data_IF_659438234739
#
_entry.id   IF_659438234739
#
_cell.length_a   1.000
_cell.length_b   1.000
_cell.length_c   1.000
_cell.angle_alpha   90.00
_cell.angle_beta   90.00
_cell.angle_gamma   90.00
#
_symmetry.space_group_name_H-M   'P 1'
#
loop_
_entity.id
_entity.type
_entity.pdbx_description
1 polymer ?
#
# COMPACT_ATOMS: atom_id res chain seq x y z
N UNK A 1 -84.05 -3.34 11.38
CA UNK A 1 -82.84 -4.33 12.54
C UNK A 1 -81.48 -4.97 11.29
N UNK A 2 -80.52 -3.84 11.26
CA UNK A 2 -79.82 -4.19 10.09
C UNK A 2 -77.94 -4.05 10.69
N UNK A 3 -77.81 -2.60 11.79
CA UNK A 3 -76.63 -1.99 12.02
C UNK A 3 -75.73 -2.74 12.85
N UNK A 4 -75.78 -3.83 13.59
CA UNK A 4 -75.19 -4.59 14.77
C UNK A 4 -74.65 -5.23 13.55
N UNK A 5 -74.55 -5.90 12.76
CA UNK A 5 -74.25 -7.40 11.74
C UNK A 5 -72.70 -6.77 11.08
N UNK A 6 -72.72 -5.47 10.59
CA UNK A 6 -71.79 -4.74 10.08
C UNK A 6 -70.48 -5.07 10.55
N UNK A 7 -70.56 -4.39 11.95
CA UNK A 7 -69.76 -3.72 12.49
C UNK A 7 -68.90 -4.90 13.41
N UNK A 8 -69.35 -5.69 13.33
CA UNK A 8 -68.80 -7.07 14.43
C UNK A 8 -68.10 -7.95 12.99
N UNK A 9 -68.41 -7.83 11.61
CA UNK A 9 -67.73 -8.67 10.73
C UNK A 9 -66.09 -7.64 10.51
N UNK A 10 -66.68 -6.44 10.33
CA UNK A 10 -65.16 -5.27 10.38
C UNK A 10 -64.14 -5.47 11.54
N UNK A 11 -64.71 -5.57 13.13
CA UNK A 11 -63.68 -6.52 14.08
C UNK A 11 -62.84 -7.85 13.77
N UNK A 12 -64.17 -8.82 13.96
CA UNK A 12 -63.56 -10.20 13.47
C UNK A 12 -62.20 -9.85 12.62
N UNK A 13 -62.52 -9.23 10.98
CA UNK A 13 -61.65 -9.59 9.79
C UNK A 13 -60.10 -9.05 10.43
N UNK A 14 -60.27 -7.64 11.17
CA UNK A 14 -59.42 -6.69 11.64
C UNK A 14 -58.45 -7.96 12.38
N UNK A 15 -59.27 -8.24 13.15
CA UNK A 15 -58.55 -8.99 13.58
C UNK A 15 -57.46 -10.63 13.65
N UNK A 16 -58.72 -11.02 12.51
CA UNK A 16 -57.77 -12.55 11.52
C UNK A 16 -56.51 -12.00 10.96
N UNK A 17 -56.60 -10.99 10.17
CA UNK A 17 -55.63 -10.04 9.77
C UNK A 17 -54.37 -9.70 10.63
N UNK A 18 -54.18 -9.33 11.78
CA UNK A 18 -53.55 -9.27 12.93
C UNK A 18 -52.93 -10.45 13.38
N UNK A 19 -53.61 -11.62 13.69
CA UNK A 19 -53.42 -13.25 14.03
C UNK A 19 -52.10 -13.87 12.70
N UNK A 20 -52.83 -13.34 11.08
CA UNK A 20 -52.34 -14.62 10.16
C UNK A 20 -50.86 -13.57 10.41
N UNK A 21 -50.85 -12.40 10.89
CA UNK A 21 -49.61 -11.62 10.32
C UNK A 21 -48.42 -11.62 11.78
N UNK A 22 -49.05 -11.86 12.90
CA UNK A 22 -48.30 -12.67 14.14
C UNK A 22 -47.78 -14.03 13.97
N UNK A 23 -48.94 -14.62 12.90
CA UNK A 23 -48.20 -15.96 13.00
C UNK A 23 -47.31 -16.35 11.76
N UNK A 24 -47.10 -15.05 10.88
CA UNK A 24 -45.96 -15.37 9.84
C UNK A 24 -44.99 -14.99 9.76
N UNK A 25 -44.80 -13.86 11.12
CA UNK A 25 -43.59 -13.86 12.26
C UNK A 25 -43.07 -14.73 12.57
N UNK A 26 -44.36 -15.87 13.32
CA UNK A 26 -43.55 -16.96 14.09
C UNK A 26 -42.98 -18.26 13.31
N UNK A 27 -43.57 -18.14 11.78
CA UNK A 27 -43.12 -19.00 11.45
C UNK A 27 -41.81 -19.17 10.42
N UNK A 28 -40.79 -17.90 10.47
CA UNK A 28 -39.93 -17.62 9.79
C UNK A 28 -38.37 -18.20 10.86
N UNK A 29 -38.64 -19.00 11.67
CA UNK A 29 -37.81 -19.59 12.40
C UNK A 29 -37.18 -20.77 12.36
N UNK A 30 -37.94 -21.58 12.10
CA UNK A 30 -37.60 -22.94 11.92
C UNK A 30 -36.79 -24.01 10.88
N UNK A 31 -36.71 -23.19 9.18
CA UNK A 31 -35.87 -23.94 8.49
C UNK A 31 -35.24 -22.77 8.06
N UNK A 32 -34.10 -21.97 8.56
CA UNK A 32 -33.63 -20.76 8.52
C UNK A 32 -32.43 -21.37 9.42
N UNK A 33 -31.99 -22.46 10.52
CA UNK A 33 -30.73 -22.78 11.20
C UNK A 33 -29.99 -23.65 10.47
N UNK A 34 -30.22 -24.43 9.65
CA UNK A 34 -29.95 -25.79 8.90
C UNK A 34 -28.86 -25.19 7.85
N UNK A 35 -29.08 -24.09 7.14
CA UNK A 35 -28.43 -23.97 6.37
C UNK A 35 -27.30 -22.32 6.72
N UNK A 36 -27.56 -21.94 7.80
CA UNK A 36 -26.68 -21.29 8.77
C UNK A 36 -25.83 -22.18 9.33
N UNK A 37 -26.07 -23.18 9.61
CA UNK A 37 -24.85 -23.56 10.59
C UNK A 37 -24.08 -24.99 9.81
N UNK A 38 -24.13 -24.67 8.25
CA UNK A 38 -22.89 -24.93 7.34
C UNK A 38 -22.07 -23.84 7.11
N UNK A 39 -21.84 -22.77 7.02
CA UNK A 39 -21.42 -21.38 7.22
C UNK A 39 -20.49 -21.21 8.27
N UNK A 40 -20.59 -21.77 9.24
CA UNK A 40 -19.77 -21.82 10.66
C UNK A 40 -18.91 -22.86 10.56
N UNK A 41 -18.33 -23.77 10.15
CA UNK A 41 -17.65 -24.68 9.54
C UNK A 41 -16.12 -24.48 8.96
N UNK A 42 -15.87 -23.13 8.46
CA UNK A 42 -14.90 -22.43 7.78
C UNK A 42 -14.96 -21.41 8.81
N UNK A 43 -15.22 -21.82 9.83
CA UNK A 43 -14.62 -20.40 10.77
C UNK A 43 -13.52 -21.21 12.24
N UNK A 44 -12.50 -22.31 11.30
CA UNK A 44 -11.72 -22.61 11.83
C UNK A 44 -10.65 -21.45 11.75
N UNK A 45 -10.52 -20.95 13.07
CA UNK A 45 -9.78 -19.51 13.72
C UNK A 45 -8.31 -19.29 12.97
N UNK A 46 -8.92 -18.53 11.89
CA UNK A 46 -7.84 -18.05 11.30
C UNK A 46 -7.81 -16.10 12.32
N UNK A 47 -7.12 -16.62 13.65
CA UNK A 47 -6.12 -15.71 14.38
C UNK A 47 -5.51 -15.30 13.37
N UNK A 48 -5.55 -13.85 12.29
CA UNK A 48 -4.78 -12.97 11.62
C UNK A 48 -3.99 -13.01 13.09
N UNK A 49 -2.82 -13.58 13.49
CA UNK A 49 -1.06 -13.27 14.01
C UNK A 49 -1.44 -12.17 12.73
N UNK A 50 -1.46 -10.84 12.69
CA UNK A 50 -0.86 -9.70 11.84
C UNK A 50 -0.02 -10.24 11.56
N UNK A 51 0.89 -10.83 10.48
CA UNK A 51 1.95 -10.62 10.28
C UNK A 51 2.69 -9.10 10.96
N UNK A 52 3.26 -9.26 11.81
CA UNK A 52 4.47 -7.96 11.89
C UNK A 52 4.36 -7.23 10.79
N UNK A 53 4.72 -5.98 10.57
CA UNK A 53 5.41 -5.20 9.76
C UNK A 53 7.18 -5.38 9.23
N UNK A 54 7.61 -5.65 8.31
CA UNK A 54 9.08 -5.80 7.91
C UNK A 54 9.41 -4.73 8.35
N UNK A 55 10.32 -4.54 9.32
CA UNK A 55 10.86 -3.15 8.86
C UNK A 55 12.78 -3.06 8.48
N UNK A 56 13.40 -2.58 7.85
CA UNK A 56 14.49 -2.55 7.58
C UNK A 56 15.79 -2.23 8.72
N UNK A 57 15.38 -0.51 9.38
CA UNK A 57 15.76 -0.10 10.31
C UNK A 57 15.11 0.58 11.68
N UNK A 58 14.28 -0.64 12.32
CA UNK A 58 13.54 -0.59 13.37
C UNK A 58 13.13 -1.79 13.69
N UNK A 59 12.09 -1.50 14.54
CA UNK A 59 11.38 -2.89 14.80
C UNK A 59 9.80 -2.63 15.16
N UNK A 60 8.92 -3.59 14.99
CA UNK A 60 7.61 -3.64 14.69
C UNK A 60 6.97 -3.20 16.11
N UNK A 61 6.29 -2.25 16.42
CA UNK A 61 5.48 -1.68 17.14
C UNK A 61 4.32 -1.20 17.07
N UNK A 62 3.10 -2.13 17.71
CA UNK A 62 1.53 -2.08 17.22
C UNK A 62 1.14 -2.74 15.95
N UNK A 63 2.04 -3.04 14.86
CA UNK A 63 1.77 -3.42 13.79
C UNK A 63 1.83 -1.97 12.85
N UNK A 64 3.05 -1.28 13.26
CA UNK A 64 3.35 -0.20 12.38
C UNK A 64 5.46 -0.63 12.56
N UNK A 65 6.02 0.13 11.99
CA UNK A 65 7.31 0.04 12.43
C UNK A 65 8.04 1.26 13.13
N UNK A 66 8.65 0.96 14.00
CA UNK A 66 9.37 2.13 14.67
C UNK A 66 10.84 2.31 14.56
N UNK A 67 10.73 3.86 13.90
CA UNK A 67 12.63 3.19 13.46
C UNK A 67 13.46 4.11 14.13
N UNK A 68 14.68 3.83 13.86
CA UNK A 68 15.86 4.03 14.20
C UNK A 68 15.89 5.80 14.23
N UNK A 69 17.15 5.84 14.78
CA UNK A 69 16.63 7.90 14.52
C UNK A 69 17.06 8.58 13.53
N UNK A 70 18.21 7.80 12.79
CA UNK A 70 18.05 8.47 11.18
C UNK A 70 17.55 7.35 10.06
N UNK A 71 16.56 7.02 10.69
CA UNK A 71 15.88 6.80 9.21
C UNK A 71 14.20 6.96 9.72
N UNK A 72 13.68 6.55 8.50
CA UNK A 72 12.03 7.34 8.04
C UNK A 72 11.49 6.21 6.68
N UNK A 73 10.21 6.36 7.26
CA UNK A 73 9.07 5.54 5.92
C UNK A 73 8.38 4.39 6.40
N UNK A 74 7.68 3.91 5.84
CA UNK A 74 6.75 2.70 6.17
C UNK A 74 7.06 1.61 6.82
N UNK A 75 8.07 1.08 5.97
CA UNK A 75 9.37 0.22 6.58
C UNK A 75 10.76 0.36 7.17
N UNK A 76 11.00 1.78 7.84
CA UNK A 76 12.03 2.50 7.96
C UNK A 76 13.09 2.21 6.89
N UNK A 77 12.52 2.49 5.39
CA UNK A 77 13.34 2.18 4.23
C UNK A 77 14.61 3.43 4.23
N UNK A 78 14.09 4.47 4.14
CA UNK A 78 14.35 6.18 4.35
C UNK A 78 15.80 6.58 4.81
N UNK A 79 16.69 6.37 4.44
CA UNK A 79 17.61 7.10 5.78
C UNK A 79 17.48 9.03 5.76
N UNK A 80 17.38 9.56 6.56
CA UNK A 80 17.67 10.53 7.25
C UNK A 80 18.93 11.27 6.54
N UNK A 81 18.55 12.17 5.67
CA UNK A 81 20.18 13.21 5.10
C UNK A 81 19.94 14.42 6.02
N UNK A 82 19.76 14.46 7.68
CA UNK A 82 20.10 16.16 7.61
C UNK A 82 21.01 16.26 8.19
N UNK A 83 21.76 18.04 8.08
CA UNK A 83 22.62 18.67 7.95
C UNK A 83 23.40 18.46 9.05
N UNK A 84 22.83 18.61 10.39
CA UNK A 84 23.27 18.31 11.65
C UNK A 84 23.10 16.71 12.60
N UNK A 85 22.71 16.92 13.61
CA UNK A 85 22.84 15.26 14.36
C UNK A 85 20.88 16.42 15.67
N UNK A 86 21.03 17.86 15.35
CA UNK A 86 19.98 18.11 15.90
C UNK A 86 18.35 17.68 15.07
N UNK A 87 17.85 17.31 15.87
CA UNK A 87 16.13 16.49 15.22
C UNK A 87 14.97 17.76 15.93
N UNK A 88 14.14 18.05 15.32
CA UNK A 88 12.73 18.07 16.17
C UNK A 88 11.84 17.29 16.67
N UNK A 89 10.94 18.23 17.87
CA UNK A 89 10.37 17.06 19.14
C UNK A 89 9.90 16.28 17.95
N UNK A 90 9.34 16.24 16.67
CA UNK A 90 8.37 15.03 15.94
C UNK A 90 9.74 14.11 14.80
N UNK A 91 10.69 14.21 15.10
CA UNK A 91 12.35 13.68 14.70
C UNK A 91 12.53 14.30 13.44
N UNK A 92 11.80 15.64 12.87
CA UNK A 92 11.85 16.13 11.74
C UNK A 92 13.75 17.24 12.08
N UNK A 93 13.94 16.98 10.67
CA UNK A 93 15.29 17.85 10.31
C UNK A 93 15.33 19.27 10.59
N UNK A 94 16.12 19.91 10.95
CA UNK A 94 16.20 21.32 10.91
C UNK A 94 16.80 21.70 9.69
N UNK A 95 17.46 21.02 9.10
CA UNK A 95 17.78 21.26 7.81
C UNK A 95 18.27 20.11 6.91
N UNK A 96 18.34 19.93 5.75
CA UNK A 96 19.07 18.89 5.13
C UNK A 96 20.49 19.20 4.33
N UNK A 97 21.16 18.30 4.12
CA UNK A 97 22.76 18.42 3.12
C UNK A 97 21.97 18.52 2.04
N UNK A 98 22.61 19.01 1.24
CA UNK A 98 22.43 19.65 -0.28
C UNK A 98 22.47 18.54 -0.79
N UNK A 99 21.28 18.48 -1.95
CA UNK A 99 20.90 17.57 -2.75
C UNK A 99 20.00 16.70 -2.08
N UNK A 100 19.31 16.67 -0.83
CA UNK A 100 18.62 15.85 0.07
C UNK A 100 17.70 16.96 0.38
N UNK A 101 16.14 16.45 0.60
CA UNK A 101 14.87 16.95 0.53
C UNK A 101 13.69 16.36 1.40
N UNK A 102 13.04 17.09 1.86
CA UNK A 102 11.73 16.75 2.89
C UNK A 102 11.80 16.87 4.49
N UNK A 103 10.77 16.48 4.54
CA UNK A 103 10.67 16.65 6.47
C UNK A 103 12.05 15.82 7.00
N UNK A 104 11.63 14.67 6.87
CA UNK A 104 13.32 14.26 7.29
C UNK A 104 14.34 13.92 6.56
N UNK A 105 14.51 14.67 5.51
CA UNK A 105 15.85 14.82 4.86
C UNK A 105 15.74 13.81 3.73
N UNK A 106 14.47 12.70 3.81
CA UNK A 106 14.45 11.38 3.26
C UNK A 106 14.54 11.19 1.39
N UNK A 107 14.07 12.34 0.75
CA UNK A 107 13.72 12.38 -0.67
C UNK A 107 15.20 13.16 -1.01
N UNK A 108 15.65 12.11 -2.39
CA UNK A 108 17.35 12.58 -2.61
C UNK A 108 16.97 13.33 -4.38
N UNK A 109 17.50 14.49 -4.53
CA UNK A 109 17.14 14.85 -6.20
C UNK A 109 18.49 14.45 -6.90
N UNK A 110 17.57 13.73 -8.27
CA UNK A 110 18.98 13.32 -8.96
C UNK A 110 18.67 14.18 -10.42
N UNK A 111 20.07 14.21 -10.66
CA UNK A 111 20.31 15.23 -11.93
C UNK A 111 19.48 14.78 -13.28
N UNK A 112 20.07 13.50 -13.19
CA UNK A 112 20.48 12.39 -14.59
C UNK A 112 19.53 10.69 -14.00
N UNK A 113 18.25 10.96 -13.72
CA UNK A 113 17.97 9.68 -13.31
C UNK A 113 16.82 9.87 -12.22
N UNK A 114 16.21 8.99 -12.03
CA UNK A 114 15.26 8.54 -11.36
C UNK A 114 15.47 8.54 -9.81
N UNK A 115 14.88 9.08 -8.67
CA UNK A 115 14.52 8.63 -7.54
C UNK A 115 14.53 6.77 -6.99
N UNK A 116 15.21 5.76 -6.51
CA UNK A 116 14.91 4.54 -5.83
C UNK A 116 13.54 4.48 -4.98
N UNK A 117 12.73 3.54 -5.24
CA UNK A 117 11.52 3.77 -4.07
C UNK A 117 12.02 2.93 -2.74
N UNK A 118 13.33 2.08 -2.97
CA UNK A 118 13.70 1.40 -1.74
C UNK A 118 14.59 1.95 -0.68
N UNK A 119 15.31 2.62 -1.50
CA UNK A 119 16.04 3.31 -0.73
C UNK A 119 16.35 4.63 -1.15
N UNK A 120 17.19 5.75 -0.13
CA UNK A 120 17.19 7.15 -0.94
C UNK A 120 18.83 7.19 -1.16
N UNK A 121 18.84 6.81 -3.13
CA UNK A 121 19.76 6.97 -3.59
C UNK A 121 18.98 7.52 -5.19
N UNK A 122 20.11 7.55 -6.42
CA UNK A 122 19.44 7.72 -7.33
C UNK A 122 19.74 6.72 -8.00
N UNK A 123 18.77 5.70 -8.92
CA UNK A 123 19.02 5.00 -10.39
C UNK A 123 19.97 5.89 -11.64
N UNK A 124 20.61 5.88 -11.91
CA UNK A 124 21.06 7.20 -13.11
C UNK A 124 20.87 6.17 -14.15
N UNK A 125 21.12 7.49 -15.27
CA UNK A 125 20.47 7.12 -16.18
C UNK A 125 21.92 7.02 -17.40
N UNK A 126 22.48 5.85 -17.97
CA UNK A 126 23.68 5.74 -18.56
C UNK A 126 24.26 6.95 -19.40
N UNK A 127 25.11 7.71 -19.68
CA UNK A 127 26.72 7.27 -18.96
C UNK A 127 26.85 7.98 -17.39
N UNK A 128 25.78 8.55 -16.76
CA UNK A 128 25.74 9.40 -15.94
C UNK A 128 26.03 8.42 -14.33
N UNK A 129 26.85 9.21 -13.46
CA UNK A 129 26.78 8.81 -12.43
C UNK A 129 26.97 9.96 -11.16
N UNK A 130 27.75 8.98 -10.25
CA UNK A 130 27.69 10.06 -8.43
C UNK A 130 26.48 9.40 -8.03
N UNK A 131 26.49 10.06 -6.53
CA UNK A 131 25.19 10.28 -5.74
C UNK A 131 23.98 10.59 -6.21
N UNK A 132 23.88 12.03 -7.07
CA UNK A 132 22.71 12.89 -7.54
C UNK A 132 22.96 12.42 -9.00
N UNK A 133 23.57 11.72 -9.76
CA UNK A 133 23.69 11.19 -11.12
C UNK A 133 23.82 12.46 -11.82
N UNK A 134 25.25 13.46 -11.22
CA UNK A 134 25.67 14.75 -12.34
C UNK A 134 26.98 14.37 -12.45
N UNK A 135 27.82 13.19 -12.18
CA UNK A 135 29.04 13.17 -12.77
C UNK A 135 29.15 12.54 -14.04
N UNK A 136 29.30 12.46 -14.63
CA UNK A 136 30.15 12.03 -16.22
C UNK A 136 31.40 11.71 -15.83
N UNK A 137 32.10 10.51 -15.83
CA UNK A 137 33.33 9.95 -15.98
C UNK A 137 33.30 9.42 -17.76
N UNK A 138 34.49 10.35 -17.87
CA UNK A 138 35.31 9.50 -18.91
C UNK A 138 34.88 8.02 -19.31
N UNK A 139 35.75 7.59 -18.48
CA UNK A 139 35.37 5.96 -18.63
C UNK A 139 33.97 5.09 -18.97
N UNK A 140 33.19 6.17 -18.32
CA UNK A 140 31.74 5.69 -18.80
C UNK A 140 30.87 6.27 -19.93
N UNK A 141 31.82 7.08 -20.15
CA UNK A 141 31.46 8.01 -21.74
C UNK A 141 31.91 6.70 -22.65
N UNK A 142 32.98 6.96 -22.70
CA UNK A 142 33.71 6.08 -23.60
C UNK A 142 32.85 4.82 -23.89
N UNK A 143 33.14 4.44 -22.84
CA UNK A 143 32.34 2.90 -22.24
C UNK A 143 30.70 3.03 -22.58
N UNK A 144 29.79 3.59 -22.66
CA UNK A 144 28.64 3.78 -23.48
C UNK A 144 29.01 4.02 -25.33
N UNK A 145 29.64 4.63 -25.48
CA UNK A 145 29.91 4.96 -27.35
C UNK A 145 30.74 4.41 -27.78
N UNK A 146 31.02 3.33 -26.97
CA UNK A 146 32.00 1.89 -27.68
C UNK A 146 30.59 1.30 -27.90
N UNK A 147 30.26 0.41 -26.60
CA UNK A 147 29.36 -0.59 -26.66
C UNK A 147 27.58 -0.32 -27.74
N UNK A 148 27.43 1.05 -28.12
CA UNK A 148 26.75 1.16 -29.31
C UNK A 148 27.51 1.19 -30.63
N UNK A 149 28.10 1.76 -30.55
CA UNK A 149 28.91 1.93 -31.90
C UNK A 149 28.88 0.23 -31.91
N UNK A 150 29.75 -1.01 -31.96
CA UNK A 150 29.63 -1.94 -31.48
C UNK A 150 28.38 -2.67 -31.97
N UNK A 151 27.32 -2.43 -31.18
CA UNK A 151 25.75 -2.38 -31.66
C UNK A 151 25.86 -2.36 -33.24
N UNK A 152 25.46 -1.52 -33.30
CA UNK A 152 25.44 -0.75 -34.68
C UNK A 152 26.41 -1.57 -35.97
N UNK A 153 27.62 -1.54 -35.65
CA UNK A 153 28.57 -2.01 -36.80
C UNK A 153 28.43 -3.72 -36.61
N UNK A 154 27.74 -4.31 -35.43
CA UNK A 154 27.33 -5.46 -35.19
C UNK A 154 26.16 -5.79 -36.15
N UNK A 155 25.21 -5.07 -36.43
CA UNK A 155 24.26 -5.53 -37.27
C UNK A 155 24.41 -5.03 -38.46
N UNK A 156 25.19 -3.69 -39.15
CA UNK A 156 25.45 -3.49 -40.53
C UNK A 156 26.69 -4.50 -40.71
N UNK A 157 26.93 -5.51 -39.96
CA UNK A 157 27.64 -6.93 -40.83
C UNK A 157 26.79 -8.44 -41.23
N UNK A 158 25.71 -8.37 -40.10
CA UNK A 158 24.74 -9.66 -40.93
C UNK A 158 23.70 -9.09 -42.02
N UNK A 159 23.77 -7.75 -42.14
CA UNK A 159 22.53 -7.37 -43.53
C UNK A 159 23.63 -7.18 -44.56
N UNK A 160 25.01 -7.57 -44.93
CA UNK A 160 25.24 -7.69 -45.62
C UNK A 160 26.23 -9.00 -46.22
N UNK A 161 25.22 -9.97 -45.39
CA UNK A 161 25.62 -11.55 -45.98
C UNK A 161 24.31 -12.00 -46.82
N UNK A 162 23.42 -11.13 -46.80
CA UNK A 162 22.40 -11.83 -48.09
C UNK A 162 21.82 -11.25 -49.34
#
# INVERSE_FOLDING_TARGET
>A
MSFLTSFTIYITSSLLLVLISIHAIVVSDDNTQHLLAQRQQFSRGITYRRRQPVCVHGHPNNGECECEENYTGQHCEKQKHCATFRRYRNGSCPSCVPGYYGEHCEEIHCVHGEPSKLETKCECEVPFSGTFCDELSTRLVYGYYNRRVRKYIGWDHWERCH
#
